data_IF_353220514586
#
_entry.id   IF_353220514586
#
_cell.length_a   1.000
_cell.length_b   1.000
_cell.length_c   1.000
_cell.angle_alpha   90.00
_cell.angle_beta   90.00
_cell.angle_gamma   90.00
#
_symmetry.space_group_name_H-M   'P 1'
#
loop_
_entity.id
_entity.type
_entity.pdbx_description
1 polymer ?
#
# COMPACT_ATOMS: atom_id res chain seq x y z
N UNK A 1 -6.68 16.60 -13.99
CA UNK A 1 -7.80 16.08 -12.78
C UNK A 1 -6.84 16.22 -11.93
N UNK A 2 -7.00 16.28 -10.78
CA UNK A 2 -6.36 16.04 -9.19
C UNK A 2 -6.62 14.94 -8.93
N UNK A 3 -5.88 13.81 -9.02
CA UNK A 3 -5.58 12.74 -8.61
C UNK A 3 -5.61 13.04 -6.33
N UNK A 4 -6.27 12.23 -5.63
CA UNK A 4 -6.30 11.90 -4.45
C UNK A 4 -5.18 11.73 -3.89
N UNK A 5 -4.62 11.85 -3.01
CA UNK A 5 -3.14 11.63 -2.26
C UNK A 5 -3.25 10.80 -1.02
N UNK A 6 -2.58 9.42 -1.03
CA UNK A 6 -3.35 8.40 0.94
C UNK A 6 -2.19 8.10 0.90
N UNK A 7 -1.69 8.17 2.11
CA UNK A 7 -0.23 7.38 2.92
C UNK A 7 -1.57 6.08 3.61
N UNK A 8 -1.25 5.12 3.76
CA UNK A 8 -0.88 3.99 4.22
C UNK A 8 0.02 3.50 4.88
N UNK A 9 0.28 3.37 6.06
CA UNK A 9 0.64 2.39 7.05
C UNK A 9 0.87 1.60 7.64
N UNK A 10 1.89 0.48 7.72
CA UNK A 10 1.34 -1.08 8.62
C UNK A 10 3.12 -1.60 8.90
N UNK A 11 2.38 -2.21 9.32
CA UNK A 11 3.82 -3.38 10.26
C UNK A 11 3.67 -4.16 8.81
N UNK A 12 4.99 -5.11 8.34
CA UNK A 12 5.47 -6.29 7.84
C UNK A 12 6.63 -7.19 8.45
N UNK A 13 5.91 -8.31 8.15
CA UNK A 13 7.34 -9.27 8.79
C UNK A 13 8.71 -9.33 8.06
N UNK A 14 8.62 -8.67 6.79
CA UNK A 14 10.18 -8.23 6.63
C UNK A 14 10.45 -7.42 5.44
N UNK A 15 10.73 -6.41 6.09
CA UNK A 15 10.79 -5.18 5.05
C UNK A 15 10.96 -5.38 3.78
N UNK A 16 12.50 -5.85 3.41
CA UNK A 16 13.20 -6.35 2.60
C UNK A 16 12.09 -7.01 1.83
N UNK A 17 11.69 -7.83 1.64
CA UNK A 17 10.53 -8.83 0.79
C UNK A 17 9.50 -8.30 0.42
N UNK A 18 9.05 -7.16 1.07
CA UNK A 18 7.39 -6.27 1.40
C UNK A 18 8.26 -5.09 0.40
N UNK A 19 9.33 -4.32 0.58
CA UNK A 19 9.68 -3.43 -0.35
C UNK A 19 9.84 -3.83 -2.02
N UNK A 20 10.46 -5.09 -2.25
CA UNK A 20 11.00 -5.81 -3.41
C UNK A 20 9.65 -6.35 -4.00
N UNK A 21 8.87 -6.22 -3.44
CA UNK A 21 7.98 -7.06 -3.80
C UNK A 21 7.12 -6.25 -5.20
N UNK A 22 6.62 -7.13 -6.57
CA UNK A 22 6.08 -6.58 -8.00
C UNK A 22 4.45 -6.60 -7.56
N UNK A 23 4.03 -7.36 -6.43
CA UNK A 23 2.91 -7.83 -6.42
C UNK A 23 1.96 -6.44 -6.27
N UNK A 24 2.25 -5.41 -5.30
CA UNK A 24 1.98 -4.57 -5.18
C UNK A 24 1.58 -3.29 -6.09
N UNK A 25 2.26 -3.32 -7.20
CA UNK A 25 2.67 -2.05 -8.41
C UNK A 25 2.11 -2.86 -8.92
N UNK A 26 1.77 -3.89 -9.82
CA UNK A 26 0.87 -5.08 -10.15
C UNK A 26 -0.51 -4.41 -10.21
N UNK A 27 -0.66 -4.70 -9.21
CA UNK A 27 -2.04 -4.66 -8.53
C UNK A 27 -3.17 -2.78 -8.14
N UNK A 28 -1.99 -2.12 -8.27
CA UNK A 28 -1.98 -0.63 -8.22
C UNK A 28 -2.33 -0.21 -9.59
N UNK A 29 -0.93 -0.32 -10.41
CA UNK A 29 -0.52 0.18 -11.71
C UNK A 29 -2.02 -0.25 -12.40
N UNK A 30 -2.27 -1.59 -12.50
CA UNK A 30 -3.33 -2.63 -13.49
C UNK A 30 -4.82 -1.23 -13.47
N UNK A 31 -4.66 -0.47 -11.80
CA UNK A 31 -6.14 0.03 -11.37
C UNK A 31 -6.39 1.33 -11.60
N UNK A 32 -4.95 1.89 -12.42
CA UNK A 32 -5.25 3.58 -12.79
C UNK A 32 -4.37 4.21 -11.88
N UNK A 33 -3.64 3.65 -10.48
CA UNK A 33 -2.86 4.20 -9.34
C UNK A 33 -1.51 4.34 -9.55
N UNK A 34 -1.11 5.32 -8.83
CA UNK A 34 0.26 5.27 -8.60
C UNK A 34 0.53 5.06 -7.55
N UNK A 35 1.68 4.58 -6.85
CA UNK A 35 2.08 4.35 -5.68
C UNK A 35 3.91 4.62 -5.68
N UNK A 36 3.74 5.02 -3.82
CA UNK A 36 5.57 5.07 -3.62
C UNK A 36 5.69 4.75 -2.62
N UNK A 37 6.49 3.24 -2.23
CA UNK A 37 6.60 2.94 -0.88
C UNK A 37 7.82 3.29 -0.21
N UNK A 38 7.72 3.51 1.30
CA UNK A 38 8.35 4.05 1.96
C UNK A 38 8.81 3.50 2.99
N UNK A 39 10.10 3.08 3.67
CA UNK A 39 10.94 2.10 4.93
C UNK A 39 11.47 2.65 5.53
N UNK A 40 11.95 2.68 6.87
CA UNK A 40 13.02 3.39 7.70
C UNK A 40 14.12 3.24 7.35
N UNK A 41 14.72 4.45 7.20
CA UNK A 41 15.94 4.34 6.48
C UNK A 41 17.06 3.81 7.36
N UNK A 42 16.51 3.67 8.32
CA UNK A 42 17.94 2.55 9.21
C UNK A 42 17.67 1.37 9.29
N UNK A 43 16.41 0.88 8.37
CA UNK A 43 16.48 -0.73 8.31
C UNK A 43 16.14 -1.41 10.15
N UNK A 44 15.84 -0.33 10.85
CA UNK A 44 15.49 -1.04 12.54
C UNK A 44 13.75 -1.32 12.18
N UNK A 45 12.66 -0.58 11.86
CA UNK A 45 11.13 -0.44 12.39
C UNK A 45 10.92 -1.83 11.05
N UNK A 46 9.77 -2.00 11.46
CA UNK A 46 8.98 -3.29 10.31
C UNK A 46 8.00 -2.27 10.09
N UNK A 47 7.77 -0.60 10.42
CA UNK A 47 6.42 0.05 10.06
C UNK A 47 7.03 0.34 8.87
N UNK A 48 5.97 0.25 7.88
CA UNK A 48 6.31 0.56 6.31
C UNK A 48 5.27 1.54 6.00
N UNK A 49 5.63 2.80 5.01
CA UNK A 49 4.23 3.21 4.65
C UNK A 49 4.53 3.21 2.95
N UNK A 50 2.54 3.45 2.17
CA UNK A 50 2.90 3.40 0.89
C UNK A 50 2.30 4.53 0.94
N UNK A 51 2.78 5.71 -0.08
CA UNK A 51 1.81 6.42 -1.16
C UNK A 51 0.96 6.27 -1.72
N UNK A 52 -0.33 6.29 -2.15
CA UNK A 52 -1.15 5.99 -3.35
C UNK A 52 -2.03 7.07 -3.55
N UNK A 53 -1.59 7.69 -5.24
CA UNK A 53 -2.21 8.55 -5.96
C UNK A 53 -3.22 7.53 -6.61
N UNK A 54 -4.62 7.97 -6.16
CA UNK A 54 -5.89 7.36 -6.79
C UNK A 54 -7.09 8.49 -7.44
N UNK A 55 -7.30 8.17 -8.35
CA UNK A 55 -8.47 9.43 -9.41
C UNK A 55 -9.33 10.09 -8.09
N UNK A 56 -10.17 8.84 -6.86
CA UNK A 56 -10.97 9.03 -6.00
C UNK A 56 -10.82 7.91 -5.34
N UNK A 57 -11.81 8.21 -4.03
CA UNK A 57 -11.44 7.33 -2.85
C UNK A 57 -12.34 5.91 -2.93
N UNK A 58 -13.08 6.34 -3.98
CA UNK A 58 -14.08 5.03 -3.99
C UNK A 58 -13.31 4.20 -4.83
N UNK A 59 -12.70 4.57 -5.84
CA UNK A 59 -12.05 3.46 -6.91
C UNK A 59 -10.96 2.66 -5.57
N UNK A 60 -10.01 3.39 -4.78
CA UNK A 60 -9.53 3.05 -4.03
C UNK A 60 -9.85 1.51 -2.78
N UNK A 61 -11.10 2.29 -1.90
CA UNK A 61 -11.93 1.27 -1.23
C UNK A 61 -12.29 0.07 -2.09
N UNK A 62 -13.18 0.15 -3.63
CA UNK A 62 -13.19 -1.06 -4.14
C UNK A 62 -12.03 -2.07 -4.21
N UNK A 63 -11.24 -1.14 -4.68
CA UNK A 63 -9.55 -2.11 -4.85
C UNK A 63 -9.49 -3.29 -3.95
N UNK A 64 -9.20 -2.06 -2.46
CA UNK A 64 -8.66 -2.51 -1.57
C UNK A 64 -9.48 -4.20 -0.64
N UNK A 65 -11.20 -4.00 -1.21
CA UNK A 65 -11.90 -4.79 -0.82
C UNK A 65 -11.65 -6.06 -1.71
N UNK A 66 -11.21 -6.16 -2.64
CA UNK A 66 -10.97 -7.58 -3.60
C UNK A 66 -10.28 -8.68 -2.68
N UNK A 67 -10.35 -9.85 -3.33
CA UNK A 67 -9.77 -10.98 -3.02
C UNK A 67 -7.94 -10.75 -3.14
N UNK A 68 -7.84 -9.91 -4.32
CA UNK A 68 -6.52 -10.18 -4.76
C UNK A 68 -6.06 -9.18 -4.14
N UNK A 69 -6.48 -8.06 -3.21
CA UNK A 69 -5.66 -7.45 -2.69
C UNK A 69 -5.49 -7.83 -1.31
N UNK A 70 -6.43 -8.91 -0.82
CA UNK A 70 -6.05 -9.50 0.18
C UNK A 70 -4.90 -10.72 0.21
N UNK A 71 -4.69 -11.63 -1.04
CA UNK A 71 -3.80 -12.20 -1.35
C UNK A 71 -2.49 -12.04 -1.51
N UNK A 72 -2.43 -10.59 -2.22
CA UNK A 72 -0.80 -9.30 -2.36
C UNK A 72 -0.52 -9.07 -1.22
N UNK A 73 -1.23 -8.75 -0.21
CA UNK A 73 -1.43 -8.79 1.33
C UNK A 73 -0.50 -9.69 2.03
N UNK A 74 -1.74 -10.57 1.76
CA UNK A 74 -0.47 -11.86 2.05
C UNK A 74 0.81 -12.30 1.91
N UNK A 75 0.40 -12.31 0.59
CA UNK A 75 2.03 -12.42 0.10
C UNK A 75 2.97 -11.86 1.10
N UNK A 76 2.96 -10.33 0.48
CA UNK A 76 3.91 -9.50 1.34
C UNK A 76 4.47 -9.43 2.62
N UNK A 77 3.09 -9.75 3.64
CA UNK A 77 3.71 -10.49 4.45
C UNK A 77 3.13 -8.74 5.15
N UNK A 78 1.61 -8.04 5.10
CA UNK A 78 1.06 -7.53 5.73
C UNK A 78 0.13 -7.59 6.77
N UNK A 79 0.57 -6.37 8.20
CA UNK A 79 -0.27 -6.88 8.94
C UNK A 79 -1.45 -5.97 8.72
N UNK A 80 -2.73 -6.62 8.90
CA UNK A 80 -3.60 -5.57 8.37
C UNK A 80 -4.31 -5.41 9.65
N UNK A 81 -4.32 -5.59 10.59
CA UNK A 81 -4.93 -5.15 11.99
C UNK A 81 -4.03 -3.74 12.18
N UNK A 82 -2.37 -3.63 11.82
CA UNK A 82 -2.09 -2.67 12.08
C UNK A 82 -2.21 -1.20 10.88
N UNK A 83 -2.96 -1.48 10.01
CA UNK A 83 -2.79 -0.38 8.59
C UNK A 83 -3.67 0.75 9.25
N UNK A 84 -3.36 1.78 9.08
CA UNK A 84 -3.87 3.22 9.33
C UNK A 84 -3.51 4.06 7.83
N UNK A 85 -4.88 4.41 7.37
CA UNK A 85 -5.22 5.41 6.08
C UNK A 85 -5.31 7.14 6.22
N UNK A 86 -4.55 7.74 5.50
CA UNK A 86 -4.81 9.17 6.43
C UNK A 86 -4.91 10.07 4.56
N UNK A 87 -5.45 10.57 4.68
CA UNK A 87 -6.30 11.19 2.97
C UNK A 87 -5.99 12.53 3.39
N UNK A 88 -4.90 12.97 1.64
CA UNK A 88 -4.29 14.35 1.93
C UNK A 88 -5.32 15.57 1.77
N UNK A 89 -5.91 16.57 2.67
CA UNK A 89 -6.79 17.29 2.19
C UNK A 89 -6.87 18.41 2.78
#
# INVERSE_FOLDING_TARGET
MIDVQVIATHDVDDVEHWFTSPKRAEFFEQRGMKITAFRDPEGKSKVTAVLIETPDMETLQAALATEEAAAAEKHDGVHIDTLKVYVAG
#
